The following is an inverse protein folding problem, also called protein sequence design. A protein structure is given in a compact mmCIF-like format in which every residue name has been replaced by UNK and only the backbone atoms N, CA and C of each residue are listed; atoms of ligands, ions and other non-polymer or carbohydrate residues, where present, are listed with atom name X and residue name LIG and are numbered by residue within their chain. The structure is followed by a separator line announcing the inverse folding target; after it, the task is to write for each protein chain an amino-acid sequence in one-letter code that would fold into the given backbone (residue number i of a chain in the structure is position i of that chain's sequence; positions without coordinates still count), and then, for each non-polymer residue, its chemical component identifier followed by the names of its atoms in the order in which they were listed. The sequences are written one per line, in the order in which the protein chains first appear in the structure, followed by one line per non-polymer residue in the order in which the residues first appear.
data_IF_335241838698
#
_entry.id   IF_335241838698
#
_cell.length_a   1.000
_cell.length_b   1.000
_cell.length_c   1.000
_cell.angle_alpha   90.00
_cell.angle_beta   90.00
_cell.angle_gamma   90.00
#
_symmetry.space_group_name_H-M   'P 1'
#
loop_
_entity.id
_entity.type
_entity.pdbx_description
1 polymer ?
#
# COMPACT_ATOMS: atom_id res chain seq x y z
N UNK A 1 11.35 30.02 7.67
CA UNK A 1 11.06 28.91 6.43
C UNK A 1 9.69 27.99 7.61
N UNK A 2 8.64 27.32 6.33
CA UNK A 2 8.36 26.49 6.83
C UNK A 2 8.63 25.07 6.88
N UNK A 3 8.36 24.51 7.96
CA UNK A 3 8.74 23.27 8.78
C UNK A 3 9.25 22.09 7.36
N UNK A 4 9.97 21.85 7.65
CA UNK A 4 10.45 20.34 6.29
C UNK A 4 8.81 19.35 6.26
N UNK A 5 8.18 19.07 7.22
CA UNK A 5 7.39 18.17 7.79
C UNK A 5 5.95 19.15 7.93
N UNK A 6 5.88 20.29 8.06
CA UNK A 6 4.95 21.64 8.52
C UNK A 6 3.77 21.64 7.84
N UNK A 7 2.77 21.86 8.05
CA UNK A 7 1.71 22.76 7.13
C UNK A 7 1.83 23.55 6.82
N UNK A 8 1.53 23.43 4.87
CA UNK A 8 1.26 24.24 3.92
C UNK A 8 -0.13 24.63 3.50
N UNK A 9 -0.04 25.35 2.80
CA UNK A 9 -1.07 26.69 2.27
C UNK A 9 -2.06 24.84 1.20
N UNK A 10 -1.22 23.97 0.76
CA UNK A 10 -1.39 23.04 -0.04
C UNK A 10 -2.12 21.91 1.18
N UNK A 11 -1.82 21.51 1.60
CA UNK A 11 -2.41 20.44 2.87
C UNK A 11 -3.84 21.30 3.43
N UNK A 12 -3.97 22.53 3.40
CA UNK A 12 -5.08 23.52 3.58
C UNK A 12 -6.21 23.32 2.47
N UNK A 13 -5.76 23.62 1.51
CA UNK A 13 -6.34 23.09 0.31
C UNK A 13 -6.45 21.96 0.12
N UNK A 14 -6.05 20.80 0.51
CA UNK A 14 -5.97 19.30 0.10
C UNK A 14 -7.08 18.81 1.31
N UNK A 15 -7.13 19.24 2.84
CA UNK A 15 -8.01 19.24 3.63
C UNK A 15 -9.47 19.14 3.02
N UNK A 16 -8.98 20.66 2.51
CA UNK A 16 -10.98 21.17 2.49
C UNK A 16 -11.58 20.69 0.96
N UNK A 17 -10.58 19.85 0.13
CA UNK A 17 -11.36 18.99 -0.70
C UNK A 17 -11.94 17.76 -0.46
N UNK A 18 -10.71 17.33 0.55
CA UNK A 18 -10.77 16.12 1.22
C UNK A 18 -12.56 15.75 1.93
N UNK A 19 -13.36 14.49 1.42
CA UNK A 19 -14.15 14.27 1.73
C UNK A 19 -15.65 15.33 1.16
N UNK A 20 -15.01 15.97 0.30
CA UNK A 20 -15.99 16.95 0.03
C UNK A 20 -16.56 16.81 -1.64
N UNK A 21 -17.33 15.89 -1.77
CA UNK A 21 -18.14 15.87 -3.23
C UNK A 21 -17.86 17.34 -4.61
N UNK A 22 -18.64 17.98 -3.78
CA UNK A 22 -18.94 19.45 -4.24
C UNK A 22 -17.65 20.36 -4.43
N UNK A 23 -16.80 20.42 -3.60
CA UNK A 23 -15.20 21.16 -3.90
C UNK A 23 -14.71 20.33 -5.32
N UNK A 24 -14.48 19.06 -5.04
CA UNK A 24 -13.66 18.18 -6.24
C UNK A 24 -14.31 18.08 -7.28
N UNK A 25 -15.62 18.29 -7.70
CA UNK A 25 -16.31 18.58 -8.82
C UNK A 25 -16.28 20.31 -9.46
N UNK A 26 -16.33 20.95 -7.98
CA UNK A 26 -15.82 22.69 -9.03
C UNK A 26 -14.25 22.97 -9.23
N UNK A 27 -13.61 21.88 -8.99
CA UNK A 27 -12.20 22.13 -9.88
C UNK A 27 -12.38 21.83 -11.17
N UNK A 28 -11.13 22.96 -11.80
CA UNK A 28 -11.43 22.91 -13.34
C UNK A 28 -9.84 22.70 -13.95
N UNK A 29 -9.72 21.92 -15.25
CA UNK A 29 -8.99 21.62 -15.29
C UNK A 29 -7.27 23.19 -14.67
N UNK A 30 -7.88 24.12 -15.50
CA UNK A 30 -6.12 24.74 -15.27
C UNK A 30 -5.64 25.05 -13.06
N UNK A 31 -6.60 24.78 -12.68
CA UNK A 31 -6.43 24.25 -11.29
C UNK A 31 -5.79 22.86 -10.94
N UNK A 32 -6.26 22.14 -11.52
CA UNK A 32 -5.25 20.27 -11.64
C UNK A 32 -3.98 20.67 -12.39
N UNK A 33 -3.98 21.73 -13.50
CA UNK A 33 -2.77 21.46 -14.70
C UNK A 33 -1.90 22.32 -13.74
N UNK A 34 -2.12 23.57 -12.54
CA UNK A 34 -1.46 24.06 -12.04
C UNK A 34 -0.67 23.37 -11.09
N UNK A 35 -1.14 22.32 -10.31
CA UNK A 35 -0.54 20.94 -9.70
C UNK A 35 0.41 20.24 -10.16
N UNK A 36 0.50 19.79 -11.50
CA UNK A 36 0.68 19.01 -12.36
C UNK A 36 2.03 19.71 -12.72
N UNK A 37 1.47 21.14 -13.28
CA UNK A 37 3.31 21.79 -13.56
C UNK A 37 4.54 22.02 -12.36
N UNK A 38 3.59 22.23 -10.97
CA UNK A 38 5.00 21.91 -9.87
C UNK A 38 5.10 20.68 -9.33
N UNK A 39 4.71 19.42 -9.53
CA UNK A 39 4.77 18.37 -9.55
C UNK A 39 6.10 18.01 -10.44
N UNK A 40 5.98 18.41 -11.74
CA UNK A 40 6.67 18.53 -13.13
C UNK A 40 7.81 19.03 -12.45
N UNK A 41 8.17 20.10 -11.86
CA UNK A 41 9.17 21.13 -11.43
C UNK A 41 9.96 19.81 -10.05
N UNK A 42 9.62 19.68 -9.70
CA UNK A 42 9.67 18.75 -8.67
C UNK A 42 10.59 17.40 -8.81
N UNK A 43 9.88 16.93 -9.97
CA UNK A 43 10.56 15.92 -11.09
C UNK A 43 12.46 16.16 -11.68
N UNK A 44 12.57 17.74 -11.86
CA UNK A 44 13.55 18.10 -12.44
C UNK A 44 14.58 19.01 -11.82
N UNK A 45 14.34 19.20 -10.75
CA UNK A 45 14.92 20.05 -9.39
C UNK A 45 14.88 19.57 -7.73
N UNK A 46 16.75 19.66 -7.65
CA UNK A 46 16.89 18.87 -6.49
C UNK A 46 15.97 19.59 -5.56
N UNK A 47 15.72 19.46 -4.06
CA UNK A 47 15.56 20.34 -3.19
C UNK A 47 16.60 20.99 -2.47
N UNK A 48 16.60 22.52 -2.74
CA UNK A 48 17.75 23.16 -2.22
C UNK A 48 17.65 23.20 -0.76
N UNK A 49 16.61 22.90 0.25
CA UNK A 49 17.00 22.85 1.62
C UNK A 49 17.45 21.56 2.24
N UNK A 50 16.47 20.64 1.47
CA UNK A 50 17.92 19.89 1.79
C UNK A 50 19.44 19.24 1.46
N UNK A 51 19.72 19.63 0.43
CA UNK A 51 21.17 19.77 0.47
C UNK A 51 22.06 21.24 0.78
N UNK A 52 21.04 22.03 1.46
CA UNK A 52 21.83 23.19 2.48
C UNK A 52 21.99 22.26 3.66
N UNK A 53 20.89 21.33 4.40
CA UNK A 53 21.07 21.04 5.09
C UNK A 53 21.96 19.54 5.25
N UNK A 54 22.72 19.59 4.03
CA UNK A 54 23.45 18.17 4.09
C UNK A 54 23.49 16.85 3.89
N UNK A 55 22.24 16.27 2.87
CA UNK A 55 21.15 15.80 2.55
C UNK A 55 22.12 15.03 1.06
N UNK A 56 22.37 13.95 0.62
CA UNK A 56 22.65 13.70 -0.78
C UNK A 56 21.33 14.56 -1.96
N UNK A 57 22.28 15.25 -2.82
CA UNK A 57 21.97 15.35 -3.63
C UNK A 57 21.22 14.25 -4.95
N UNK A 58 19.84 14.09 -5.07
CA UNK A 58 19.63 12.91 -6.08
C UNK A 58 18.94 13.90 -7.22
N UNK A 59 18.78 15.00 -7.36
CA UNK A 59 18.30 15.33 -8.65
C UNK A 59 16.71 16.01 -8.58
N UNK A 60 16.19 15.61 -8.04
CA UNK A 60 14.52 15.62 -7.69
C UNK A 60 14.16 15.84 -6.32
N UNK A 61 12.57 15.93 -6.16
CA UNK A 61 12.53 16.21 -5.10
C UNK A 61 11.30 15.50 -4.73
N UNK A 62 11.27 14.20 -4.25
CA UNK A 62 10.30 13.15 -3.70
C UNK A 62 9.63 13.77 -2.20
N UNK A 63 10.01 14.21 -1.67
CA UNK A 63 9.51 15.12 -0.36
C UNK A 63 8.23 16.05 -0.96
N UNK A 64 8.10 16.81 -1.38
CA UNK A 64 7.51 17.76 -2.14
C UNK A 64 6.51 17.30 -3.23
N UNK A 65 6.87 16.23 -4.03
CA UNK A 65 6.01 15.95 -5.34
C UNK A 65 4.98 14.69 -4.50
N UNK A 66 5.43 13.98 -3.34
CA UNK A 66 3.99 13.60 -2.35
C UNK A 66 3.72 14.09 -2.20
N UNK A 67 3.48 15.57 -2.06
CA UNK A 67 2.49 16.53 -1.14
C UNK A 67 1.44 16.75 -2.71
N UNK A 68 1.81 17.37 -4.03
CA UNK A 68 1.25 17.54 -5.05
C UNK A 68 0.72 15.97 -5.47
N UNK A 69 0.77 14.95 -5.25
CA UNK A 69 0.42 13.55 -5.38
C UNK A 69 -1.11 13.53 -4.35
N UNK A 70 -0.67 13.50 -3.41
CA UNK A 70 -1.59 13.85 -2.20
C UNK A 70 -2.83 14.72 -2.72
N UNK A 71 -2.63 16.08 -3.03
CA UNK A 71 -3.82 16.72 -3.51
C UNK A 71 -4.50 16.02 -4.38
N UNK A 72 -3.58 15.77 -5.61
CA UNK A 72 -4.74 15.01 -6.91
C UNK A 72 -5.17 13.95 -6.48
N UNK A 73 -5.07 13.17 -5.24
CA UNK A 73 -5.76 12.08 -4.79
C UNK A 73 -6.97 12.40 -4.22
N UNK A 74 -6.93 13.45 -3.25
CA UNK A 74 -8.15 13.44 -2.87
C UNK A 74 -9.40 14.51 -3.81
N UNK A 75 -8.60 14.81 -5.03
CA UNK A 75 -8.93 15.70 -6.37
C UNK A 75 -9.84 14.53 -7.32
N UNK A 76 -9.59 13.21 -7.11
CA UNK A 76 -9.93 12.52 -8.13
C UNK A 76 -10.20 11.40 -7.40
N UNK A 77 -10.52 11.72 -5.76
CA UNK A 77 -11.53 10.29 -5.33
C UNK A 77 -11.80 10.88 -3.82
N UNK A 78 -13.31 10.97 -3.31
CA UNK A 78 -14.13 10.80 -2.61
C UNK A 78 -14.87 10.42 -1.77
N UNK A 79 -15.49 10.15 -0.81
CA UNK A 79 -15.82 9.16 0.12
C UNK A 79 -15.88 7.78 -0.55
N UNK A 80 -15.00 7.41 -0.87
CA UNK A 80 -14.65 6.00 -1.46
C UNK A 80 -15.09 5.98 -3.08
N UNK A 81 -15.36 6.75 -4.06
CA UNK A 81 -16.04 7.29 -5.32
C UNK A 81 -15.04 8.22 -5.86
N UNK A 82 -14.54 7.57 -6.99
CA UNK A 82 -13.78 7.78 -8.47
C UNK A 82 -14.52 9.23 -8.38
N UNK A 83 -13.98 10.44 -8.72
CA UNK A 83 -14.60 11.77 -9.46
C UNK A 83 -13.86 11.52 -10.86
N UNK A 84 -14.62 10.73 -11.97
CA UNK A 84 -14.11 10.54 -13.66
C UNK A 84 -13.56 12.01 -14.28
N UNK A 85 -14.49 12.79 -13.86
CA UNK A 85 -14.01 13.68 -14.52
C UNK A 85 -12.45 14.30 -14.83
N UNK A 86 -12.32 14.40 -13.03
CA UNK A 86 -11.19 14.78 -12.87
C UNK A 86 -9.64 13.73 -12.83
N UNK A 87 -9.90 12.62 -12.81
CA UNK A 87 -9.60 11.69 -13.15
C UNK A 87 -9.13 11.41 -14.14
N UNK A 88 -9.67 12.03 -15.32
CA UNK A 88 -9.32 11.84 -16.90
C UNK A 88 -8.58 12.48 -17.15
N UNK A 89 -8.84 14.43 -16.69
CA UNK A 89 -8.10 15.15 -16.72
C UNK A 89 -6.68 14.67 -16.17
N UNK A 90 -6.81 14.42 -15.25
CA UNK A 90 -5.30 14.39 -14.39
C UNK A 90 -4.58 13.02 -15.26
N UNK A 91 -4.85 12.41 -15.56
CA UNK A 91 -4.13 10.86 -16.13
C UNK A 91 -3.38 11.75 -17.56
N UNK A 92 -4.24 12.84 -18.19
CA UNK A 92 -3.95 12.99 -19.56
C UNK A 92 -2.67 14.33 -19.63
N UNK A 93 -3.30 14.86 -18.00
CA UNK A 93 -2.17 16.02 -17.63
C UNK A 93 -1.11 15.31 -17.16
N UNK A 94 -0.47 14.48 -16.38
CA UNK A 94 0.74 13.54 -16.26
C UNK A 94 1.41 12.78 -17.33
N UNK A 95 0.94 12.16 -18.17
CA UNK A 95 0.93 11.49 -19.54
C UNK A 95 1.81 12.66 -20.54
N UNK A 96 1.44 13.82 -20.57
CA UNK A 96 1.99 14.98 -21.52
C UNK A 96 3.19 15.52 -20.67
N UNK A 97 3.73 15.03 -19.56
CA UNK A 97 4.72 15.58 -18.73
C UNK A 97 5.05 14.61 -17.96
N UNK A 98 6.43 13.88 -18.72
CA UNK A 98 7.16 12.55 -18.18
C UNK A 98 7.82 12.25 -17.06
N UNK A 99 7.90 14.17 -17.03
CA UNK A 99 8.91 14.42 -15.37
C UNK A 99 7.72 14.26 -14.21
N UNK A 100 6.45 14.41 -14.48
CA UNK A 100 5.88 13.95 -13.07
C UNK A 100 6.23 12.71 -12.55
N UNK A 101 6.30 11.13 -13.07
CA UNK A 101 6.41 10.07 -12.91
C UNK A 101 7.76 9.60 -12.10
N UNK A 102 8.50 10.62 -11.47
CA UNK A 102 9.96 10.32 -11.60
C UNK A 102 10.82 10.09 -11.97
N UNK A 103 12.12 9.65 -11.83
CA UNK A 103 13.69 9.68 -12.31
C UNK A 103 13.34 7.98 -13.31
N UNK A 104 12.73 6.60 -12.67
CA UNK A 104 12.66 5.57 -12.74
C UNK A 104 11.62 5.27 -13.76
N UNK A 105 10.62 5.93 -14.05
CA UNK A 105 9.61 5.65 -14.62
C UNK A 105 8.89 6.65 -15.89
N UNK A 106 9.99 7.20 -16.20
CA UNK A 106 10.27 8.17 -17.22
C UNK A 106 10.50 8.14 -18.88
N UNK A 107 10.25 6.09 -18.68
CA UNK A 107 10.64 5.65 -19.95
C UNK A 107 12.00 6.34 -20.61
N UNK A 108 13.01 6.41 -20.67
CA UNK A 108 13.95 7.13 -21.03
C UNK A 108 15.23 6.97 -20.13
N UNK A 109 15.77 5.08 -20.03
CA UNK A 109 16.73 5.21 -19.22
C UNK A 109 16.71 4.76 -17.70
N UNK A 110 15.24 4.66 -17.52
CA UNK A 110 14.13 4.35 -15.91
C UNK A 110 14.96 2.55 -16.01
N UNK A 111 14.76 2.32 -14.48
CA UNK A 111 15.11 1.03 -14.20
C UNK A 111 14.02 0.23 -13.79
N UNK A 112 12.74 0.82 -14.22
CA UNK A 112 11.15 0.22 -13.43
C UNK A 112 11.00 1.05 -12.12
N UNK A 113 10.02 0.03 -11.66
CA UNK A 113 9.27 0.58 -10.59
C UNK A 113 9.87 -0.27 -9.59
N UNK A 114 9.77 -1.49 -9.55
CA UNK A 114 10.73 -2.66 -8.97
C UNK A 114 11.87 -2.34 -8.44
N UNK A 115 13.11 -1.96 -9.22
CA UNK A 115 14.32 -1.33 -9.25
C UNK A 115 14.52 -0.39 -7.95
N UNK A 116 13.81 1.02 -8.43
CA UNK A 116 13.58 1.65 -7.65
C UNK A 116 12.89 1.67 -6.33
N UNK A 117 11.98 1.53 -5.95
CA UNK A 117 11.73 0.37 -4.67
C UNK A 117 12.88 -0.39 -3.69
N UNK A 118 13.27 -1.06 -4.49
CA UNK A 118 14.64 -1.55 -4.19
C UNK A 118 15.86 -1.33 -3.78
N UNK A 119 16.01 -0.11 -4.38
CA UNK A 119 16.88 0.82 -4.22
C UNK A 119 16.77 2.22 -3.26
N UNK A 120 15.79 2.08 -3.02
CA UNK A 120 14.65 3.24 -2.12
C UNK A 120 15.07 2.27 -1.12
N UNK A 121 14.74 1.12 -0.69
CA UNK A 121 15.20 0.49 0.40
C UNK A 121 16.61 0.53 0.71
N UNK A 122 17.15 0.12 -0.08
CA UNK A 122 18.91 0.17 0.57
C UNK A 122 19.66 1.66 0.42
N UNK A 123 19.15 2.50 0.20
CA UNK A 123 19.31 4.12 0.76
C UNK A 123 18.80 4.12 2.25
N UNK A 124 17.67 3.40 2.35
CA UNK A 124 16.99 3.52 3.92
C UNK A 124 17.78 2.74 4.86
N UNK A 125 18.56 1.71 4.25
CA UNK A 125 19.55 0.83 5.27
C UNK A 125 21.00 1.44 5.06
N UNK A 126 20.96 2.72 4.54
CA UNK A 126 22.69 3.41 4.30
C UNK A 126 22.71 4.82 4.65
N UNK A 127 22.77 5.11 6.13
CA UNK A 127 22.73 6.27 6.99
C UNK A 127 23.51 8.18 6.06
N UNK A 128 24.78 7.56 5.43
CA UNK A 128 25.47 8.27 4.82
C UNK A 128 24.28 8.78 3.08
N UNK A 129 23.25 7.97 3.22
CA UNK A 129 22.77 8.44 1.77
C UNK A 129 21.49 8.76 2.23
N UNK A 130 20.78 7.70 3.32
CA UNK A 130 19.32 8.26 4.28
C UNK A 130 19.63 9.69 4.75
N UNK A 131 20.73 10.21 5.28
CA UNK A 131 20.46 11.12 6.18
C UNK A 131 21.49 12.31 5.51
N UNK A 132 21.42 13.63 6.62
CA UNK A 132 22.30 14.26 6.24
C UNK A 132 24.10 13.86 6.38
N UNK A 133 24.60 14.19 5.84
CA UNK A 133 26.48 13.46 5.95
C UNK A 133 26.92 14.20 6.71
N UNK A 134 27.82 12.80 7.67
CA UNK A 134 28.51 13.41 8.99
C UNK A 134 30.01 14.02 8.81
N UNK A 135 30.36 14.47 7.37
CA UNK A 135 30.78 15.12 7.04
C UNK A 135 31.39 16.31 6.58
N UNK A 136 30.18 17.08 6.51
CA UNK A 136 29.94 18.22 5.92
C UNK A 136 29.83 18.99 7.49
N UNK A 137 30.50 20.23 7.71
CA UNK A 137 30.41 21.58 8.49
C UNK A 137 29.40 21.59 9.12
N UNK A 138 28.21 21.45 8.06
CA UNK A 138 26.42 21.77 8.23
C UNK A 138 25.99 20.66 9.33
N UNK A 139 26.22 19.09 8.92
CA UNK A 139 25.95 18.05 9.55
C UNK A 139 26.46 18.00 11.20
N UNK A 140 27.97 18.53 11.14
CA UNK A 140 28.28 18.46 12.53
C UNK A 140 27.58 19.29 13.40
N UNK A 141 27.34 20.61 13.07
CA UNK A 141 26.54 21.55 13.93
C UNK A 141 25.05 20.97 13.60
N UNK A 142 24.41 20.09 13.10
CA UNK A 142 23.04 19.52 13.77
C UNK A 142 23.35 18.80 14.19
N UNK A 143 24.33 17.65 14.12
CA UNK A 143 24.29 16.92 15.07
C UNK A 143 24.43 17.53 16.64
N UNK A 144 24.93 18.22 17.08
CA UNK A 144 24.83 18.83 18.29
C UNK A 144 23.41 19.89 18.48
N UNK A 145 22.53 20.20 17.28
CA UNK A 145 21.12 20.30 17.52
C UNK A 145 20.02 19.38 17.72
N UNK A 146 20.37 18.45 17.10
CA UNK A 146 19.45 18.02 16.98
C UNK A 146 18.82 16.67 18.12
N UNK A 147 19.20 16.88 19.20
CA UNK A 147 18.50 16.23 20.63
C UNK A 147 17.30 16.94 20.95
N UNK A 148 16.64 18.21 20.04
CA UNK A 148 15.29 18.90 20.48
C UNK A 148 14.53 18.96 18.94
N UNK A 149 15.33 18.29 17.82
CA UNK A 149 14.60 17.96 16.80
C UNK A 149 14.33 16.84 15.93
N UNK A 150 13.93 15.47 17.16
CA UNK A 150 13.38 14.38 16.33
C UNK A 150 12.49 14.08 14.89
N UNK A 151 11.51 15.00 15.17
CA UNK A 151 10.17 15.49 14.16
C UNK A 151 10.61 15.64 13.23
N UNK A 152 11.59 16.34 12.47
CA UNK A 152 12.01 16.88 11.20
C UNK A 152 13.22 16.26 10.55
N UNK A 153 13.41 14.62 10.99
CA UNK A 153 14.28 13.92 10.38
C UNK A 153 13.93 13.45 8.84
N UNK A 154 14.34 13.68 7.87
CA UNK A 154 13.70 13.21 6.27
C UNK A 154 14.56 11.84 6.32
N UNK A 155 13.57 10.57 6.29
CA UNK A 155 14.56 9.73 5.40
C UNK A 155 14.84 9.69 4.01
N UNK A 156 15.54 9.36 3.19
CA UNK A 156 15.51 9.49 1.90
C UNK A 156 15.29 8.42 1.29
N UNK A 157 15.10 7.04 2.15
CA UNK A 157 14.91 6.11 1.48
C UNK A 157 13.54 5.64 1.25
N UNK A 158 12.66 6.42 2.55
CA UNK A 158 11.55 6.27 2.73
C UNK A 158 10.80 7.27 1.92
N UNK A 159 11.35 8.44 1.77
CA UNK A 159 10.49 9.48 0.52
C UNK A 159 10.47 9.32 -0.74
N UNK A 160 11.53 8.56 -1.35
CA UNK A 160 11.49 8.01 -2.45
C UNK A 160 9.90 6.81 -2.80
N UNK A 161 10.28 6.01 -1.50
CA UNK A 161 8.93 4.38 -1.63
C UNK A 161 8.08 5.34 -1.66
N UNK A 162 7.50 6.25 -0.38
CA UNK A 162 6.30 7.00 -0.32
C UNK A 162 5.72 7.97 -1.54
N UNK A 163 6.61 8.33 -2.19
CA UNK A 163 6.69 9.28 -3.68
C UNK A 163 6.12 7.99 -4.45
N UNK A 164 6.44 7.08 -4.88
CA UNK A 164 6.19 6.24 -5.62
C UNK A 164 5.16 5.66 -5.33
N UNK A 165 4.89 4.79 -4.23
CA UNK A 165 3.58 4.58 -3.66
C UNK A 165 2.77 5.20 -3.83
N UNK A 166 2.49 6.77 -3.41
CA UNK A 166 1.64 8.13 -3.70
C UNK A 166 1.41 7.89 -4.93
N UNK A 167 2.05 8.12 -6.09
CA UNK A 167 2.13 8.07 -7.58
C UNK A 167 1.31 7.01 -7.97
N UNK A 168 1.34 5.07 -7.77
CA UNK A 168 0.50 4.47 -7.78
C UNK A 168 -0.41 4.45 -7.32
N UNK A 169 -0.86 4.57 -6.16
CA UNK A 169 -2.38 4.73 -5.36
C UNK A 169 -3.15 6.22 -6.16
N UNK A 170 -2.75 7.10 -6.72
CA UNK A 170 -3.47 8.27 -7.44
C UNK A 170 -3.15 7.46 -8.70
N UNK A 171 -2.74 6.51 -9.52
CA UNK A 171 -2.58 6.08 -10.62
C UNK A 171 -3.96 5.22 -10.59
N UNK A 172 -3.94 4.44 -9.36
CA UNK A 172 -4.72 3.17 -9.22
C UNK A 172 -6.37 3.77 -9.06
N UNK A 173 -6.31 5.13 -8.73
CA UNK A 173 -7.91 5.47 -8.34
C UNK A 173 -8.45 6.35 -9.02
N UNK A 174 -7.28 6.82 -10.40
CA UNK A 174 -7.77 7.22 -11.38
C UNK A 174 -8.18 6.13 -12.78
N UNK A 175 -7.83 4.82 -12.37
CA UNK A 175 -8.67 3.93 -13.20
C UNK A 175 -9.71 3.99 -13.46
N UNK A 176 -10.10 3.75 -14.52
CA UNK A 176 -12.02 3.89 -15.11
C UNK A 176 -12.56 2.33 -14.24
N UNK A 177 -14.06 2.93 -13.57
CA UNK A 177 -14.65 1.83 -13.28
C UNK A 177 -14.99 0.53 -14.14
N UNK A 178 -15.12 -0.65 -13.69
CA UNK A 178 -15.22 -2.07 -14.21
C UNK A 178 -16.08 -2.27 -14.78
N UNK A 179 -17.06 -1.60 -14.55
CA UNK A 179 -18.67 -1.84 -15.74
C UNK A 179 -18.61 -0.82 -16.87
N UNK A 180 -17.87 0.26 -16.81
CA UNK A 180 -17.69 0.98 -18.12
C UNK A 180 -16.56 0.22 -18.87
N UNK A 181 -15.68 -0.44 -18.00
CA UNK A 181 -14.71 -1.22 -19.61
C UNK A 181 -15.79 -2.73 -20.18
N UNK A 182 -16.52 -2.91 -19.37
CA UNK A 182 -17.30 -4.48 -19.77
C UNK A 182 -18.29 -3.44 -20.65
N UNK A 183 -18.83 -2.60 -20.23
CA UNK A 183 -20.00 -1.68 -21.58
C UNK A 183 -19.09 -1.48 -22.59
N UNK A 184 -17.46 -1.65 -22.57
CA UNK A 184 -17.23 -1.09 -23.93
C UNK A 184 -16.98 0.17 -24.12
N UNK A 185 -16.81 1.24 -23.02
CA UNK A 185 -16.69 2.40 -23.69
C UNK A 185 -15.15 2.77 -23.90
N UNK A 186 -14.98 3.40 -25.48
CA UNK A 186 -13.70 3.61 -26.03
C UNK A 186 -12.57 4.17 -24.83
N UNK A 187 -12.87 5.09 -23.85
CA UNK A 187 -12.39 6.17 -23.27
C UNK A 187 -11.88 5.38 -22.16
N UNK A 188 -12.39 4.40 -21.38
CA UNK A 188 -12.24 4.12 -20.52
C UNK A 188 -11.43 2.64 -21.03
N UNK A 189 -11.77 1.97 -21.58
CA UNK A 189 -10.36 1.06 -22.35
C UNK A 189 -9.04 1.66 -22.40
N UNK A 190 -9.03 2.70 -23.42
CA UNK A 190 -8.04 3.73 -23.56
C UNK A 190 -6.77 4.20 -22.27
N UNK A 191 -8.05 4.54 -21.20
CA UNK A 191 -7.08 5.04 -20.33
C UNK A 191 -6.70 3.80 -19.38
N UNK A 192 -7.64 2.39 -19.33
CA UNK A 192 -6.74 1.41 -18.92
C UNK A 192 -5.56 0.75 -19.37
N UNK A 193 -5.49 1.13 -20.32
CA UNK A 193 -4.37 0.78 -21.47
C UNK A 193 -2.78 1.75 -21.15
N UNK A 194 -3.03 2.43 -20.94
CA UNK A 194 -2.22 3.25 -20.93
C UNK A 194 -1.62 3.39 -18.98
N UNK A 195 -2.65 3.13 -18.40
CA UNK A 195 -2.11 2.67 -17.35
C UNK A 195 -1.19 1.22 -17.03
N UNK A 196 -1.91 0.59 -17.92
CA UNK A 196 -0.67 -0.81 -18.09
C UNK A 196 0.25 -0.65 -18.83
N UNK A 197 0.74 0.27 -19.52
CA UNK A 197 1.53 0.49 -20.37
C UNK A 197 3.13 1.00 -19.47
N UNK A 198 2.05 1.98 -18.25
CA UNK A 198 3.47 2.76 -17.65
C UNK A 198 3.86 1.99 -16.65
N UNK A 199 3.08 1.24 -15.84
CA UNK A 199 3.52 0.24 -14.93
C UNK A 199 3.05 -1.26 -15.32
N UNK A 200 4.64 -2.05 -15.24
CA UNK A 200 4.34 -3.60 -15.66
C UNK A 200 3.79 -4.68 -14.59
N UNK A 201 2.95 -5.57 -14.64
CA UNK A 201 2.20 -6.29 -13.65
C UNK A 201 3.64 -6.81 -12.97
N UNK A 202 4.55 -7.19 -13.52
CA UNK A 202 6.08 -8.04 -13.01
C UNK A 202 6.31 -6.63 -11.99
N UNK A 203 6.47 -5.57 -12.25
CA UNK A 203 6.54 -4.66 -11.39
C UNK A 203 6.20 -4.52 -9.77
N UNK A 204 4.85 -4.20 -9.88
CA UNK A 204 3.95 -4.82 -8.84
C UNK A 204 4.18 -5.72 -7.96
N UNK A 205 4.26 -6.88 -8.35
CA UNK A 205 4.25 -8.27 -7.96
C UNK A 205 5.66 -8.43 -7.24
N UNK A 206 6.62 -8.16 -7.59
CA UNK A 206 8.02 -7.69 -7.21
C UNK A 206 8.12 -6.94 -6.30
N UNK A 207 7.41 -5.57 -5.89
CA UNK A 207 6.92 -4.96 -4.80
C UNK A 207 6.48 -5.66 -3.92
N UNK A 208 5.17 -6.39 -4.01
CA UNK A 208 4.62 -6.87 -3.30
C UNK A 208 4.89 -8.30 -2.54
N UNK A 209 6.01 -8.32 -3.35
CA UNK A 209 7.05 -10.00 -2.49
C UNK A 209 7.98 -9.68 -1.72
N UNK A 210 8.30 -8.52 -1.81
CA UNK A 210 9.64 -7.56 -0.70
C UNK A 210 9.25 -7.93 0.21
N UNK A 211 9.76 -8.47 1.63
CA UNK A 211 9.93 -8.48 3.28
C UNK A 211 9.56 -7.73 3.49
N UNK A 212 8.97 -7.74 4.88
CA UNK A 212 8.92 -6.35 5.89
C UNK A 212 10.25 -6.71 6.44
N UNK A 213 10.84 -5.50 7.27
CA UNK A 213 11.81 -5.76 8.64
C UNK A 213 10.61 -6.07 9.83
N UNK A 214 10.30 -7.27 10.34
CA UNK A 214 9.71 -7.19 11.31
C UNK A 214 10.25 -6.71 13.01
N UNK A 215 9.21 -6.24 13.58
CA UNK A 215 9.80 -6.00 15.12
C UNK A 215 10.33 -7.17 15.93
N UNK A 216 11.54 -7.10 16.42
CA UNK A 216 11.95 -7.98 17.33
C UNK A 216 11.60 -7.91 19.12
N UNK A 217 11.72 -9.50 19.40
CA UNK A 217 11.76 -8.94 21.13
C UNK A 217 13.56 -9.23 21.13
N UNK A 218 13.86 -8.24 22.13
CA UNK A 218 15.57 -8.74 22.59
C UNK A 218 15.47 -9.55 23.81
N UNK A 219 16.65 -10.34 24.14
CA UNK A 219 17.23 -11.00 25.63
C UNK A 219 16.54 -10.52 26.29
N UNK A 220 16.35 -8.94 26.99
CA UNK A 220 16.61 -8.11 27.78
C UNK A 220 14.89 -8.15 27.90
N UNK A 221 13.43 -8.34 26.85
CA UNK A 221 12.54 -8.08 27.05
C UNK A 221 11.93 -7.01 26.37
N UNK A 222 12.91 -5.82 26.14
CA UNK A 222 12.40 -4.84 25.11
C UNK A 222 12.11 -5.66 23.81
N UNK A 223 11.47 -4.18 23.40
CA UNK A 223 10.88 -4.91 21.58
C UNK A 223 11.75 -3.95 20.91
N UNK A 224 12.21 -4.09 20.03
CA UNK A 224 12.88 -3.26 18.83
C UNK A 224 12.44 -3.12 17.90
N UNK A 225 11.80 -2.47 17.65
CA UNK A 225 10.57 -2.15 16.35
C UNK A 225 11.19 -1.01 15.44
N UNK A 226 11.09 -1.80 14.01
CA UNK A 226 11.17 -0.78 12.79
C UNK A 226 10.44 0.50 12.45
N UNK A 227 11.43 1.92 12.27
CA UNK A 227 10.99 2.90 12.14
C UNK A 227 10.28 2.86 11.09
N UNK A 228 8.73 3.14 11.43
CA UNK A 228 7.91 2.97 10.15
C UNK A 228 8.11 4.53 9.22
N UNK A 229 8.68 5.45 9.34
CA UNK A 229 9.06 6.84 8.91
C UNK A 229 9.83 6.37 8.39
N UNK A 230 11.03 5.71 8.21
CA UNK A 230 12.26 5.79 7.99
C UNK A 230 12.56 4.44 6.81
N UNK A 231 11.54 3.58 6.35
CA UNK A 231 11.71 2.22 5.69
C UNK A 231 10.98 1.68 5.12
N UNK A 232 10.83 0.22 4.95
CA UNK A 232 9.61 0.06 3.99
C UNK A 232 8.33 -0.44 4.71
N UNK A 233 7.10 0.04 4.69
CA UNK A 233 6.00 0.05 5.21
C UNK A 233 5.13 -0.61 4.32
N UNK A 234 4.11 -1.10 5.30
CA UNK A 234 2.66 -1.92 4.60
C UNK A 234 1.97 -1.07 3.55
N UNK A 235 1.78 0.39 4.05
CA UNK A 235 1.33 1.12 2.92
C UNK A 235 1.86 1.46 1.72
N UNK A 236 2.93 1.11 1.61
CA UNK A 236 3.92 0.91 0.54
C UNK A 236 3.20 -0.05 -0.71
N UNK A 237 3.12 -1.25 -0.18
CA UNK A 237 2.18 -2.32 -0.79
C UNK A 237 1.22 -2.02 -0.85
N UNK A 238 0.03 -1.62 0.18
CA UNK A 238 -1.48 -1.29 -0.27
C UNK A 238 -1.16 -0.41 -1.29
N UNK A 239 -1.09 0.53 -2.10
CA UNK A 239 -1.16 1.26 -3.65
C UNK A 239 -0.69 -0.10 -4.32
N UNK A 240 0.50 -0.76 -4.15
CA UNK A 240 0.30 -1.84 -5.34
C UNK A 240 -0.84 -2.64 -5.45
N UNK A 241 -1.19 -3.58 -4.57
CA UNK A 241 -2.40 -3.94 -4.54
C UNK A 241 -3.61 -3.48 -4.99
N UNK A 242 -3.86 -2.05 -5.05
CA UNK A 242 -5.03 -1.14 -5.12
C UNK A 242 -4.53 -0.66 -6.33
N UNK A 243 -3.35 -0.67 -7.07
CA UNK A 243 -3.38 -0.43 -8.18
C UNK A 243 -3.50 -1.61 -9.42
N UNK A 244 -3.18 -2.55 -8.97
CA UNK A 244 -3.17 -4.26 -9.20
C UNK A 244 -4.96 -4.46 -9.21
N UNK A 245 -5.73 -4.37 -8.29
CA UNK A 245 -7.08 -5.02 -8.51
C UNK A 245 -7.81 -3.90 -9.25
N UNK A 246 -7.74 -2.25 -9.32
CA UNK A 246 -8.22 -1.42 -9.93
C UNK A 246 -7.95 -1.46 -11.48
N UNK A 247 -6.61 -1.54 -11.87
CA UNK A 247 -6.22 -2.06 -13.58
C UNK A 247 -5.88 -2.76 -13.76
N UNK A 248 -5.64 -3.78 -13.36
CA UNK A 248 -5.19 -5.27 -13.96
C UNK A 248 -6.48 -6.41 -14.11
N UNK A 249 -6.74 -6.11 -12.84
CA UNK A 249 -7.41 -7.10 -11.84
C UNK A 249 -6.92 -8.44 -12.34
N UNK A 250 -7.85 -8.85 -11.29
CA UNK A 250 -7.28 -10.80 -11.33
C UNK A 250 -8.08 -11.49 -11.44
N UNK A 251 -8.01 -12.01 -12.56
CA UNK A 251 -9.21 -13.18 -13.39
C UNK A 251 -8.36 -14.30 -13.55
N UNK A 252 -7.04 -14.47 -13.65
CA UNK A 252 -6.29 -15.76 -14.19
C UNK A 252 -5.57 -16.29 -12.61
N UNK A 253 -6.32 -17.87 -12.34
CA UNK A 253 -5.69 -18.56 -11.09
C UNK A 253 -4.66 -18.95 -11.03
N UNK A 254 -3.42 -18.82 -11.81
CA UNK A 254 -2.40 -19.39 -11.64
C UNK A 254 -1.80 -17.89 -11.06
N UNK A 255 -2.12 -16.87 -11.73
CA UNK A 255 -1.38 -15.84 -11.33
C UNK A 255 -1.89 -15.21 -10.10
N UNK A 256 -3.05 -15.63 -8.98
CA UNK A 256 -3.70 -15.41 -7.68
C UNK A 256 -3.01 -16.21 -7.04
N UNK A 257 -2.83 -18.10 -7.32
CA UNK A 257 -2.07 -18.49 -6.15
C UNK A 257 -0.59 -18.48 -6.29
N UNK A 258 -0.12 -17.89 -7.03
CA UNK A 258 1.60 -17.33 -7.57
C UNK A 258 1.80 -16.12 -6.11
N UNK A 259 0.88 -14.85 -6.75
CA UNK A 259 0.82 -13.74 -5.76
C UNK A 259 0.66 -14.27 -4.46
N UNK A 260 -0.34 -15.38 -4.15
CA UNK A 260 -0.67 -15.72 -2.74
C UNK A 260 0.54 -16.18 -2.37
N UNK A 261 1.28 -17.15 -3.17
CA UNK A 261 2.22 -17.68 -2.18
C UNK A 261 3.78 -17.42 -2.02
N UNK A 262 3.72 -15.88 -2.55
CA UNK A 262 4.77 -15.15 -2.53
C UNK A 262 4.79 -13.95 -2.02
N UNK A 263 3.75 -13.28 -1.82
CA UNK A 263 3.46 -11.85 -1.50
C UNK A 263 2.35 -12.43 0.06
N UNK A 264 1.39 -12.25 -0.92
CA UNK A 264 -0.08 -12.27 0.50
C UNK A 264 0.17 -13.22 1.53
N UNK A 265 0.57 -14.25 1.33
CA UNK A 265 0.63 -15.66 2.60
C UNK A 265 1.84 -15.49 3.45
N UNK A 266 3.01 -14.94 2.96
CA UNK A 266 4.18 -14.30 3.54
C UNK A 266 3.54 -13.15 4.55
N UNK A 267 2.81 -12.11 4.28
CA UNK A 267 2.65 -10.69 4.89
C UNK A 267 1.44 -11.39 6.04
N UNK A 268 0.48 -12.15 5.58
CA UNK A 268 -0.59 -12.69 6.60
C UNK A 268 -0.05 -13.31 7.61
N UNK A 269 1.24 -14.02 7.42
CA UNK A 269 2.00 -14.99 8.62
C UNK A 269 3.02 -14.03 9.25
N UNK A 270 3.61 -13.36 9.10
CA UNK A 270 4.21 -12.23 9.55
C UNK A 270 2.93 -11.02 10.69
N UNK A 271 2.02 -11.09 10.01
CA UNK A 271 1.02 -10.24 10.75
C UNK A 271 0.19 -11.21 12.01
N UNK A 272 -0.08 -12.64 11.76
CA UNK A 272 -0.22 -13.63 12.15
C UNK A 272 1.13 -13.88 13.86
N UNK A 273 2.23 -13.47 13.42
CA UNK A 273 3.59 -13.86 14.04
C UNK A 273 3.36 -12.96 15.13
N UNK A 274 3.38 -11.60 15.67
CA UNK A 274 2.83 -10.28 15.64
C UNK A 274 1.97 -10.17 17.02
N UNK A 275 0.89 -10.92 16.60
CA UNK A 275 -0.16 -11.07 17.38
C UNK A 275 0.05 -12.24 18.86
N UNK A 276 0.78 -11.37 19.71
CA UNK A 276 1.33 -11.60 21.06
C UNK A 276 1.44 -10.60 21.49
N UNK A 277 1.21 -10.99 23.07
CA UNK A 277 1.03 -9.87 24.22
C UNK A 277 2.04 -8.54 23.90
N UNK A 278 3.48 -8.99 23.44
CA UNK A 278 4.60 -8.12 23.57
C UNK A 278 4.54 -7.16 22.48
N UNK A 279 4.13 -7.85 21.34
CA UNK A 279 3.73 -7.28 19.78
C UNK A 279 2.69 -6.78 18.88
N UNK A 280 2.16 -6.89 19.83
CA UNK A 280 0.29 -7.09 19.03
C UNK A 280 -0.15 -5.56 19.00
N UNK A 281 0.97 -4.77 19.60
CA UNK A 281 0.26 -2.94 19.78
C UNK A 281 2.06 -2.09 18.99
N UNK A 282 2.77 -2.75 18.50
CA UNK A 282 3.78 -2.70 17.60
C UNK A 282 3.04 -1.49 16.54
N UNK A 283 3.55 -0.30 16.03
CA UNK A 283 3.36 0.20 14.72
C UNK A 283 3.13 -0.70 13.41
N UNK A 284 4.27 -1.46 13.31
CA UNK A 284 4.15 -2.23 12.23
C UNK A 284 2.73 -3.32 12.46
N UNK A 285 2.88 -3.97 13.94
CA UNK A 285 1.45 -5.05 13.79
C UNK A 285 0.24 -4.20 13.25
N UNK A 286 -0.10 -2.69 13.87
CA UNK A 286 -1.38 -2.29 13.17
C UNK A 286 -1.09 -2.37 11.81
N UNK A 287 0.30 -1.50 11.49
CA UNK A 287 0.10 -1.16 9.75
C UNK A 287 -0.35 -2.11 8.95
N UNK A 288 0.54 -3.74 9.24
CA UNK A 288 0.39 -4.48 8.65
C UNK A 288 -1.34 -5.62 9.01
N UNK A 289 -1.84 -5.02 10.13
CA UNK A 289 -3.24 -5.73 9.98
C UNK A 289 -4.80 -4.06 8.88
N UNK A 290 -3.69 -3.07 9.09
CA UNK A 290 -4.52 -2.26 8.34
C UNK A 290 -4.28 -2.51 7.12
N UNK A 291 -3.37 -2.43 6.39
CA UNK A 291 -2.94 -3.13 5.19
C UNK A 291 -3.75 -4.27 4.40
N UNK A 292 -3.68 -5.55 5.73
CA UNK A 292 -4.15 -6.52 4.98
C UNK A 292 -5.80 -6.60 5.29
N UNK A 293 -5.98 -5.91 5.63
CA UNK A 293 -7.62 -5.85 5.70
C UNK A 293 -7.94 -5.08 5.07
N UNK A 294 -7.66 -3.83 4.56
CA UNK A 294 -8.22 -2.73 3.45
C UNK A 294 -8.07 -3.06 2.03
N UNK A 295 -6.91 -3.89 2.11
CA UNK A 295 -6.01 -4.21 0.70
C UNK A 295 -6.18 -5.63 -0.13
N UNK A 296 -5.77 -6.26 1.17
CA UNK A 296 -4.89 -7.77 0.40
C UNK A 296 -6.64 -8.11 0.72
N UNK A 297 -7.18 -8.66 2.18
CA UNK A 297 -8.48 -9.45 2.48
C UNK A 297 -9.33 -9.20 1.26
N UNK A 298 -9.86 -8.01 1.02
CA UNK A 298 -10.79 -7.34 0.09
C UNK A 298 -10.59 -7.57 -1.36
N UNK A 299 -9.65 -7.63 -1.82
CA UNK A 299 -9.46 -8.39 -3.13
C UNK A 299 -9.12 -9.97 -2.89
N UNK A 300 -8.71 -10.82 -1.89
CA UNK A 300 -8.64 -11.97 -1.46
C UNK A 300 -10.47 -12.67 -2.07
N UNK A 301 -11.53 -11.85 -0.93
CA UNK A 301 -12.83 -11.92 -1.32
C UNK A 301 -13.82 -11.85 -2.54
N UNK A 302 -13.62 -10.73 -3.34
CA UNK A 302 -13.09 -10.61 -4.87
C UNK A 302 -13.06 -11.42 -5.77
N UNK A 303 -11.67 -12.19 -5.56
CA UNK A 303 -11.27 -13.15 -6.07
C UNK A 303 -11.68 -14.79 -5.77
N UNK A 304 -13.03 -14.77 -4.93
CA UNK A 304 -12.93 -16.35 -4.46
C UNK A 304 -13.29 -17.07 -5.49
N UNK A 305 -14.00 -16.98 -6.05
CA UNK A 305 -14.55 -17.43 -7.26
C UNK A 305 -13.29 -18.38 -8.39
N UNK A 306 -12.11 -17.99 -8.20
CA UNK A 306 -11.01 -18.26 -8.64
C UNK A 306 -10.25 -19.31 -7.87
N UNK A 307 -10.78 -19.51 -6.25
CA UNK A 307 -10.54 -20.58 -5.19
C UNK A 307 -11.19 -22.29 -6.03
N UNK A 308 -11.89 -21.95 -6.50
CA UNK A 308 -12.84 -23.24 -7.12
C UNK A 308 -11.54 -23.88 -8.29
N UNK A 309 -11.61 -25.54 -7.43
CA UNK A 309 -10.85 -26.41 -8.36
C UNK A 309 -9.15 -26.30 -8.23
N UNK A 310 -9.18 -25.82 -6.53
CA UNK A 310 -7.55 -25.80 -6.55
C UNK A 310 -6.89 -26.84 -5.88
N UNK A 311 -7.63 -27.94 -5.95
CA UNK A 311 -7.08 -29.38 -5.16
C UNK A 311 -5.30 -29.75 -5.46
N UNK A 312 -5.02 -29.08 -6.72
CA UNK A 312 -3.38 -29.29 -6.77
C UNK A 312 -2.74 -28.39 -5.42
N UNK A 313 -3.43 -27.08 -5.25
CA UNK A 313 -2.50 -26.79 -4.15
C UNK A 313 -3.25 -26.33 -2.85
N UNK A 314 -3.63 -27.67 -2.47
CA UNK A 314 -4.28 -27.91 -1.10
C UNK A 314 -3.25 -27.48 -0.49
N UNK A 315 -2.02 -27.75 -0.20
CA UNK A 315 -0.94 -27.35 1.01
C UNK A 315 -1.13 -25.93 1.30
N UNK A 316 -1.17 -25.08 0.27
CA UNK A 316 -1.34 -23.30 -0.04
C UNK A 316 -2.51 -22.72 0.61
N UNK A 317 -3.68 -23.56 0.24
CA UNK A 317 -4.82 -23.23 0.48
C UNK A 317 -5.05 -23.32 1.93
N UNK A 318 -4.84 -24.64 2.41
CA UNK A 318 -4.45 -25.09 3.95
C UNK A 318 -4.12 -24.22 5.29
N UNK A 319 -2.94 -23.40 4.36
CA UNK A 319 -2.16 -22.89 5.00
C UNK A 319 -2.79 -20.98 5.06
N UNK A 320 -3.59 -20.32 3.78
CA UNK A 320 -3.98 -19.76 3.61
C UNK A 320 -5.27 -19.73 4.66
N UNK A 321 -5.76 -20.46 4.70
CA UNK A 321 -7.12 -20.86 5.71
C UNK A 321 -6.72 -20.70 7.05
N UNK A 322 -5.98 -21.70 7.31
CA UNK A 322 -5.06 -21.67 8.89
C UNK A 322 -4.84 -20.13 9.22
N UNK A 323 -3.83 -19.62 8.59
CA UNK A 323 -3.37 -18.25 8.98
C UNK A 323 -4.34 -17.28 8.61
N UNK A 324 -5.38 -17.27 7.74
CA UNK A 324 -6.50 -16.35 8.07
C UNK A 324 -7.64 -16.15 8.98
N UNK A 325 -8.00 -17.69 9.57
CA UNK A 325 -8.50 -17.82 11.04
C UNK A 325 -7.73 -17.68 11.82
N UNK A 326 -6.52 -17.66 12.07
CA UNK A 326 -5.88 -17.19 13.35
C UNK A 326 -5.86 -15.63 13.46
N UNK A 327 -5.37 -15.15 12.71
CA UNK A 327 -5.85 -13.83 12.69
C UNK A 327 -7.18 -13.30 13.07
N UNK A 328 -8.30 -14.23 12.31
CA UNK A 328 -9.38 -13.64 13.59
C UNK A 328 -9.67 -13.45 14.46
N UNK A 329 -8.31 -14.22 15.56
CA UNK A 329 -8.22 -14.21 16.79
C UNK A 329 -7.97 -13.49 17.56
N UNK A 330 -7.05 -12.58 17.18
CA UNK A 330 -6.17 -11.76 17.60
C UNK A 330 -7.02 -10.69 18.22
N UNK A 331 -5.94 -10.27 19.30
CA UNK A 331 -6.33 -8.69 20.55
C UNK A 331 -6.69 -7.86 19.68
N UNK A 332 -5.54 -7.19 18.98
CA UNK A 332 -5.77 -5.86 18.70
C UNK A 332 -6.52 -5.51 17.08
N UNK A 333 -7.20 -6.09 17.13
CA UNK A 333 -8.46 -5.86 16.09
C UNK A 333 -9.31 -4.55 16.23
N UNK A 334 -9.92 -4.20 15.50
CA UNK A 334 -11.30 -3.05 15.11
C UNK A 334 -12.45 -4.13 14.96
N UNK A 335 -13.44 -3.67 14.73
CA UNK A 335 -14.78 -4.44 14.30
C UNK A 335 -14.37 -4.87 12.65
N UNK A 336 -14.36 -3.78 12.24
CA UNK A 336 -14.30 -3.40 10.63
C UNK A 336 -12.83 -4.47 10.39
N UNK A 337 -12.08 -4.75 10.69
CA UNK A 337 -10.67 -5.69 10.21
C UNK A 337 -11.11 -6.64 10.82
N UNK A 338 -12.07 -7.30 11.53
CA UNK A 338 -12.47 -8.51 12.12
C UNK A 338 -13.86 -8.79 11.20
N UNK A 339 -14.64 -8.06 10.35
CA UNK A 339 -15.47 -8.13 9.29
C UNK A 339 -14.62 -8.78 8.45
N UNK A 340 -14.05 -8.05 7.79
CA UNK A 340 -12.58 -8.04 6.41
C UNK A 340 -12.57 -9.96 6.46
N UNK A 341 -11.67 -9.89 7.67
CA UNK A 341 -11.22 -11.39 7.82
C UNK A 341 -12.50 -11.94 7.61
N UNK A 342 -13.66 -12.23 8.29
CA UNK A 342 -14.75 -12.76 8.59
C UNK A 342 -15.21 -13.32 7.13
N UNK A 343 -15.23 -11.78 6.18
CA UNK A 343 -16.11 -12.16 5.02
C UNK A 343 -15.04 -12.71 4.25
N UNK A 344 -13.96 -12.69 4.11
CA UNK A 344 -12.71 -13.27 3.14
C UNK A 344 -13.14 -14.94 3.25
N UNK A 345 -12.88 -14.89 4.71
CA UNK A 345 -12.56 -16.66 4.59
C UNK A 345 -14.22 -17.11 4.73
N UNK A 346 -14.70 -16.79 5.11
CA UNK A 346 -16.32 -17.39 4.42
C UNK A 346 -16.48 -17.37 3.21
N UNK A 347 -16.28 -16.25 2.04
CA UNK A 347 -16.34 -16.60 0.59
C UNK A 347 -15.43 -17.17 0.10
N UNK A 348 -14.10 -17.44 0.37
CA UNK A 348 -12.74 -18.82 0.11
C UNK A 348 -13.47 -19.69 0.49
N UNK A 349 -14.09 -20.00 1.60
CA UNK A 349 -13.96 -21.87 2.20
C UNK A 349 -15.94 -21.79 1.38
N UNK A 350 -16.51 -20.57 0.66
CA UNK A 350 -17.58 -21.05 0.15
C UNK A 350 -17.16 -21.94 -1.29
N UNK A 351 -16.29 -21.28 -2.10
CA UNK A 351 -15.47 -22.06 -2.90
C UNK A 351 -14.70 -23.49 -2.62
N UNK A 352 -14.30 -23.98 -1.96
CA UNK A 352 -13.76 -25.06 -1.90
C UNK A 352 -14.14 -26.20 -1.57
N UNK A 353 -13.93 -27.52 -1.74
CA UNK A 353 -14.53 -28.43 -1.52
C UNK A 353 -14.75 -28.99 -0.07
N UNK A 354 -15.58 -29.84 0.64
CA UNK A 354 -14.89 -30.11 1.97
C UNK A 354 -13.84 -31.23 2.67
N UNK A 355 -13.89 -31.61 1.47
CA UNK A 355 -12.15 -32.89 1.84
C UNK A 355 -11.11 -31.56 1.93
N UNK A 356 -10.88 -30.27 1.19
CA UNK A 356 -9.80 -29.13 1.29
C UNK A 356 -9.99 -28.23 2.68
N UNK A 357 -11.53 -28.32 3.17
CA UNK A 357 -11.43 -27.62 4.85
C UNK A 357 -11.46 -28.90 6.28
N UNK A 358 -11.09 -30.15 6.03
CA UNK A 358 -11.16 -30.61 6.85
C UNK A 358 -10.29 -30.99 8.01
N UNK A 359 -8.74 -30.18 7.63
CA UNK A 359 -7.76 -29.77 8.88
C UNK A 359 -8.53 -28.25 9.46
N UNK A 360 -8.76 -27.37 8.95
CA UNK A 360 -9.76 -26.36 9.41
C UNK A 360 -10.88 -26.78 9.90
N UNK A 361 -11.83 -27.90 9.97
CA UNK A 361 -13.06 -27.56 10.34
C UNK A 361 -12.58 -28.87 11.70
N UNK A 362 -11.60 -29.71 11.69
CA UNK A 362 -10.92 -30.29 12.96
C UNK A 362 -10.00 -29.21 13.77
N UNK A 363 -10.15 -28.11 13.79
CA UNK A 363 -9.24 -27.47 14.39
C UNK A 363 -10.97 -26.15 14.80
N UNK A 364 -11.56 -26.24 13.74
CA UNK A 364 -12.83 -25.15 14.48
C UNK A 364 -13.47 -26.30 15.52
N UNK A 365 -13.78 -27.47 15.35
CA UNK A 365 -14.19 -28.16 16.78
C UNK A 365 -14.01 -28.28 17.89
N UNK A 366 -12.27 -27.81 17.85
CA UNK A 366 -11.91 -27.38 19.76
C UNK A 366 -12.48 -25.79 19.81
N UNK A 367 -12.56 -25.15 19.15
CA UNK A 367 -12.91 -23.71 19.62
C UNK A 367 -14.35 -23.40 19.55
N UNK A 368 -14.90 -24.19 18.90
CA UNK A 368 -16.56 -24.20 19.58
C UNK A 368 -17.09 -24.06 21.30
N UNK A 369 -15.81 -24.73 21.71
CA UNK A 369 -16.65 -24.34 23.35
C UNK A 369 -15.68 -23.16 23.96
N UNK A 370 -15.27 -22.45 23.13
CA UNK A 370 -14.60 -21.24 23.72
C UNK A 370 -14.45 -19.86 22.89
N UNK A 371 -16.05 -20.18 22.49
CA UNK A 371 -16.92 -18.83 22.17
C UNK A 371 -17.39 -18.02 22.65
N UNK A 372 -16.74 -16.70 21.81
CA UNK A 372 -17.31 -15.62 23.03
C UNK A 372 -17.95 -14.92 21.79
N UNK A 373 -18.46 -13.11 21.81
CA UNK A 373 -19.20 -12.62 21.45
C UNK A 373 -18.18 -12.07 19.91
N UNK A 374 -16.96 -12.39 20.17
CA UNK A 374 -15.59 -11.72 19.05
C UNK A 374 -15.56 -13.08 18.47
N UNK A 375 -15.42 -14.21 18.99
CA UNK A 375 -14.83 -15.51 18.11
C UNK A 375 -16.23 -16.44 17.42
N UNK A 376 -17.57 -15.60 17.00
CA UNK A 376 -18.27 -16.51 16.17
C UNK A 376 -18.15 -17.20 14.94
N UNK A 377 -17.14 -17.00 14.08
CA UNK A 377 -16.00 -17.78 13.06
C UNK A 377 -16.47 -18.73 13.18
N UNK A 378 -15.82 -19.65 14.34
CA UNK A 378 -15.97 -21.20 13.57
C UNK A 378 -17.60 -21.81 13.24
N UNK A 379 -18.75 -21.31 14.13
CA UNK A 379 -19.91 -21.82 13.69
C UNK A 379 -20.26 -20.96 12.73
N UNK A 380 -19.92 -20.02 11.62
CA UNK A 380 -20.31 -19.40 10.56
C UNK A 380 -19.54 -20.31 9.49
N UNK A 381 -18.43 -20.77 9.70
CA UNK A 381 -17.64 -22.19 8.96
C UNK A 381 -18.38 -23.62 8.85
N UNK A 382 -18.83 -23.61 9.96
CA UNK A 382 -19.52 -24.89 10.05
C UNK A 382 -20.33 -24.56 9.07
N UNK A 383 -21.74 -23.84 9.48
CA UNK A 383 -23.06 -23.92 9.01
C UNK A 383 -22.72 -23.56 7.51
N UNK A 384 -21.54 -23.14 6.65
CA UNK A 384 -21.43 -23.00 5.39
C UNK A 384 -20.87 -24.33 5.15
N UNK A 385 -19.82 -24.48 5.64
CA UNK A 385 -19.57 -26.41 5.02
C UNK A 385 -20.68 -26.94 5.48
N UNK A 386 -21.39 -27.23 5.78
CA UNK A 386 -22.46 -28.02 6.07
C UNK A 386 -23.79 -27.55 4.77
N UNK A 387 -23.98 -26.90 4.20
CA UNK A 387 -24.69 -26.37 2.95
C UNK A 387 -24.35 -26.02 1.60
N UNK A 388 -22.61 -26.90 1.29
CA UNK A 388 -22.57 -27.65 0.29
C UNK A 388 -22.18 -28.80 0.68
#
# INVERSE_FOLDING_TARGET
SPSMRGSTPLDVAAASVMDNNELALALREPDLEKVVQYLAGCGLQSCSMLVSKGYPDIGWNPVEGERYLDFLRFAVFCNGESVEENANVVVRLLIRRPECFGPALRGEGGNGLLAAMMEAIKISEDPCRDGPSPTSEAGRTLEVLLEDEEDDTIHMGNAIMTFYAALIDLLGRCAPEMHLIHAGKGEAIRIRAILRSLIPIEDLEGVISIPFPMPTLAKDGSVVEPDMSAGFCPDHKAAMVLFLDRVYGIEDQNFLLHLLEVGFLPDLRAASSLDTAALSATDMALALNRYLCTAVLPLLTKCAPLFAGTEPYASLIDSLLHTVYRLSKGCCLTKAQRDAIEECLLATCGQLRPSMMQHLLRRLVFDVPLLNEHTKMPLKVFIRSSSL
#
